data_IF_308576203184
#
_entry.id   IF_308576203184
#
_cell.length_a   1.000
_cell.length_b   1.000
_cell.length_c   1.000
_cell.angle_alpha   90.00
_cell.angle_beta   90.00
_cell.angle_gamma   90.00
#
_symmetry.space_group_name_H-M   'P 1'
#
loop_
_entity.id
_entity.type
_entity.pdbx_description
1 polymer ?
#
# COMPACT_ATOMS: atom_id res chain seq x y z
N UNK A 1 -27.29 10.48 4.45
CA UNK A 1 -26.02 10.42 2.96
C UNK A 1 -25.61 8.78 3.34
N UNK A 2 -25.44 8.63 1.95
CA UNK A 2 -24.71 7.01 1.97
C UNK A 2 -23.72 6.66 2.56
N UNK A 3 -23.53 5.71 3.23
CA UNK A 3 -22.28 5.23 4.10
C UNK A 3 -21.35 5.00 2.78
N UNK A 4 -20.40 5.49 2.36
CA UNK A 4 -19.67 5.70 1.33
C UNK A 4 -19.12 3.63 0.89
N UNK A 5 -18.77 3.23 2.11
CA UNK A 5 -18.37 1.93 2.99
C UNK A 5 -19.59 0.63 2.29
N UNK A 6 -20.44 1.38 2.40
CA UNK A 6 -21.90 0.11 1.87
C UNK A 6 -21.76 0.22 0.03
N UNK A 7 -21.09 1.02 -0.44
CA UNK A 7 -21.35 1.11 -1.48
C UNK A 7 -20.88 -0.23 -2.17
N UNK A 8 -21.50 -0.58 -3.42
CA UNK A 8 -21.23 -2.22 -3.74
C UNK A 8 -21.14 -2.75 -5.29
N UNK A 9 -19.78 -3.53 -5.62
CA UNK A 9 -20.13 -3.58 -7.21
C UNK A 9 -21.02 -4.76 -7.85
N UNK A 10 -22.22 -5.17 -6.63
CA UNK A 10 -22.96 -6.29 -7.04
C UNK A 10 -22.04 -7.47 -6.11
N UNK A 11 -21.06 -7.42 -5.92
CA UNK A 11 -20.25 -8.65 -5.08
C UNK A 11 -20.12 -8.51 -3.97
N UNK A 12 -18.99 -7.49 -3.69
CA UNK A 12 -18.13 -6.85 -2.31
C UNK A 12 -18.76 -5.40 -2.64
N UNK A 13 -18.49 -4.87 -0.85
CA UNK A 13 -18.96 -3.61 -0.50
C UNK A 13 -17.47 -2.67 -0.62
N UNK A 14 -17.50 -1.48 -0.43
CA UNK A 14 -16.09 -0.84 -0.71
C UNK A 14 -15.37 -1.33 0.83
N UNK A 15 -16.22 -1.07 1.73
CA UNK A 15 -15.75 -1.98 2.82
C UNK A 15 -14.58 -3.23 2.70
N UNK A 16 -15.69 -4.25 2.17
CA UNK A 16 -14.69 -5.17 2.34
C UNK A 16 -13.95 -5.54 1.53
N UNK A 17 -13.69 -4.53 0.05
CA UNK A 17 -12.62 -4.27 -0.92
C UNK A 17 -11.53 -3.76 -0.14
N UNK A 18 -11.56 -2.72 1.16
CA UNK A 18 -10.52 -2.21 1.55
C UNK A 18 -10.30 -2.91 2.55
N UNK A 19 -11.03 -3.61 3.25
CA UNK A 19 -10.09 -4.98 3.73
C UNK A 19 -9.26 -6.05 3.34
N UNK A 20 -9.57 -6.74 2.07
CA UNK A 20 -9.17 -7.19 1.30
C UNK A 20 -7.75 -6.75 0.64
N UNK A 21 -7.86 -5.11 0.56
CA UNK A 21 -6.20 -4.39 0.49
C UNK A 21 -5.65 -4.39 1.57
N UNK A 22 -6.10 -3.99 2.27
CA UNK A 22 -5.38 -4.63 3.66
C UNK A 22 -4.54 -5.65 4.36
N UNK A 23 -5.16 -6.78 4.04
CA UNK A 23 -4.81 -7.80 4.68
C UNK A 23 -3.49 -8.95 3.35
N UNK A 24 -4.15 -8.37 1.99
CA UNK A 24 -2.89 -8.85 0.83
C UNK A 24 -1.95 -8.08 1.31
N UNK A 25 -2.03 -7.03 1.27
CA UNK A 25 -0.95 -5.79 1.28
C UNK A 25 -0.05 -6.22 2.74
N UNK A 26 -0.67 -6.12 3.39
CA UNK A 26 0.30 -7.17 5.18
C UNK A 26 0.55 -8.08 4.75
N UNK A 27 0.21 -9.12 3.72
CA UNK A 27 0.90 -10.23 3.59
C UNK A 27 1.91 -10.29 2.12
N UNK A 28 1.84 -9.41 1.32
CA UNK A 28 2.48 -8.69 0.17
C UNK A 28 3.91 -8.26 0.51
N UNK A 29 3.77 -7.28 2.36
CA UNK A 29 4.87 -6.67 3.01
C UNK A 29 5.84 -7.31 3.80
N UNK A 30 5.54 -8.59 3.87
CA UNK A 30 6.19 -9.49 4.71
C UNK A 30 6.81 -10.32 3.54
N UNK A 31 6.75 -10.90 2.71
CA UNK A 31 7.27 -11.78 1.10
C UNK A 31 8.18 -10.34 0.73
N UNK A 32 8.03 -9.40 0.62
CA UNK A 32 9.20 -8.22 0.02
C UNK A 32 9.96 -8.14 1.36
N UNK A 33 9.71 -8.15 2.68
CA UNK A 33 11.12 -7.85 3.41
C UNK A 33 11.62 -9.59 3.37
N UNK A 34 10.87 -10.92 3.51
CA UNK A 34 11.95 -11.89 2.87
C UNK A 34 12.75 -11.69 1.34
N UNK A 35 12.20 -11.06 0.23
CA UNK A 35 12.64 -10.85 -0.43
C UNK A 35 13.92 -9.84 -0.28
N UNK A 36 14.04 -9.10 0.82
CA UNK A 36 15.20 -8.49 1.07
C UNK A 36 14.85 -6.94 0.51
N UNK A 37 13.46 -6.66 0.07
CA UNK A 37 13.20 -5.23 -0.25
C UNK A 37 12.43 -4.26 0.97
N UNK A 38 13.13 -2.86 1.14
CA UNK A 38 12.78 -2.50 1.92
C UNK A 38 11.44 -2.17 2.02
N UNK A 39 11.34 -1.86 3.00
CA UNK A 39 9.73 -1.90 3.59
C UNK A 39 9.26 -1.48 4.73
N UNK A 40 8.62 -0.06 5.16
CA UNK A 40 8.62 0.79 6.31
C UNK A 40 6.82 1.01 6.95
N UNK A 41 6.97 1.14 8.36
CA UNK A 41 5.87 1.61 8.61
C UNK A 41 5.97 2.76 9.51
N UNK A 42 4.98 3.73 9.47
CA UNK A 42 4.94 4.95 10.09
C UNK A 42 3.56 5.94 10.37
N UNK A 43 3.61 6.45 11.38
CA UNK A 43 2.61 7.29 11.94
C UNK A 43 2.49 8.71 10.87
N UNK A 44 3.78 8.71 10.75
CA UNK A 44 3.69 10.47 10.36
C UNK A 44 4.60 10.44 8.40
N UNK A 45 3.62 10.99 8.07
CA UNK A 45 4.66 11.85 6.28
C UNK A 45 5.84 11.75 6.42
N UNK A 46 6.65 11.94 5.22
CA UNK A 46 7.84 12.32 5.20
C UNK A 46 8.27 13.69 5.88
N UNK A 47 7.35 14.88 5.82
CA UNK A 47 7.31 16.07 6.36
C UNK A 47 7.47 15.61 7.66
N UNK A 48 6.88 14.99 9.04
CA UNK A 48 7.10 14.73 9.99
C UNK A 48 5.02 14.95 10.78
N UNK A 49 4.64 15.45 9.55
CA UNK A 49 3.39 15.69 10.11
C UNK A 49 2.50 14.13 10.38
N UNK A 50 1.22 14.23 10.75
CA UNK A 50 0.91 12.85 11.14
C UNK A 50 -0.07 12.77 10.09
N UNK A 51 -0.27 11.26 9.50
CA UNK A 51 -1.41 11.23 8.55
C UNK A 51 -2.53 11.65 8.53
N UNK A 52 -2.92 12.27 7.78
CA UNK A 52 -4.10 13.01 7.86
C UNK A 52 -4.80 13.62 8.90
N UNK A 53 -3.51 14.52 9.81
CA UNK A 53 -3.73 14.75 11.30
C UNK A 53 -3.62 13.67 12.26
N UNK A 54 -3.65 12.51 11.80
CA UNK A 54 -3.97 11.33 12.94
C UNK A 54 -4.89 10.40 12.94
N UNK A 55 -4.64 9.21 13.45
CA UNK A 55 -5.54 8.22 13.26
C UNK A 55 -5.43 7.54 12.26
N UNK A 56 -3.98 7.47 11.43
CA UNK A 56 -3.87 6.57 10.24
C UNK A 56 -2.72 6.50 10.72
N UNK A 57 -1.84 5.36 10.16
CA UNK A 57 -0.52 5.10 9.19
C UNK A 57 -0.30 5.06 7.62
N UNK A 58 0.71 4.78 6.82
CA UNK A 58 1.64 4.56 6.11
C UNK A 58 2.28 3.25 6.21
N UNK A 59 2.25 2.55 5.06
CA UNK A 59 3.23 1.29 4.88
C UNK A 59 3.88 1.98 3.73
N UNK A 60 4.87 1.29 3.12
CA UNK A 60 5.61 1.92 1.72
C UNK A 60 6.50 0.83 1.73
N UNK A 61 6.89 0.40 0.42
CA UNK A 61 7.34 -0.37 0.06
C UNK A 61 8.31 0.41 -0.98
N UNK A 62 9.90 0.01 -1.18
CA UNK A 62 10.76 0.39 -2.11
C UNK A 62 10.77 -0.81 -3.08
N UNK A 63 10.02 -1.17 -4.29
CA UNK A 63 10.34 -2.32 -4.64
C UNK A 63 11.19 -2.02 -6.12
N UNK A 64 11.58 -3.06 -6.70
CA UNK A 64 13.13 -2.58 -7.93
C UNK A 64 11.65 -1.83 -9.08
N UNK A 65 10.66 -1.94 -9.19
CA UNK A 65 9.53 -1.46 -10.03
C UNK A 65 9.19 0.17 -9.89
N UNK A 66 9.48 0.37 -8.46
CA UNK A 66 9.89 1.82 -8.24
C UNK A 66 8.72 1.48 -6.54
N UNK A 67 8.50 2.89 -5.77
CA UNK A 67 7.57 2.61 -4.41
C UNK A 67 6.45 2.50 -5.19
N UNK A 68 5.74 1.74 -3.70
CA UNK A 68 4.57 1.39 -3.13
C UNK A 68 3.85 2.06 -1.87
N UNK A 69 2.92 2.58 -1.77
CA UNK A 69 2.49 2.79 -0.65
C UNK A 69 1.23 3.02 -0.09
N UNK A 70 0.16 2.71 0.89
CA UNK A 70 -1.14 2.45 1.13
C UNK A 70 -1.07 3.23 2.69
N UNK A 71 -1.96 4.18 2.96
CA UNK A 71 -2.39 4.78 4.18
C UNK A 71 -3.29 3.93 4.71
N UNK A 72 -3.48 3.55 6.03
CA UNK A 72 -4.36 2.48 6.86
C UNK A 72 -4.88 3.23 8.04
N UNK A 73 -6.40 2.65 8.69
CA UNK A 73 -6.54 3.55 9.96
C UNK A 73 -6.06 2.52 11.13
N UNK A 74 -5.96 2.86 12.39
CA UNK A 74 -5.02 2.44 13.67
C UNK A 74 -5.18 0.83 13.51
N UNK A 75 -6.35 0.59 13.54
CA UNK A 75 -6.69 -0.80 13.80
C UNK A 75 -6.11 -1.56 12.52
N UNK A 76 -5.07 -1.57 11.90
CA UNK A 76 -4.85 -2.60 11.19
C UNK A 76 -3.18 -2.39 11.30
N UNK A 77 -2.85 -1.59 12.27
CA UNK A 77 -1.30 -1.60 12.73
C UNK A 77 -0.33 -2.73 12.97
N UNK A 78 -1.47 -3.74 13.74
CA UNK A 78 -0.73 -4.52 14.27
C UNK A 78 -0.69 -6.10 12.89
N UNK A 79 -1.41 -5.40 11.88
CA UNK A 79 -1.03 -6.82 11.23
C UNK A 79 0.17 -6.85 10.73
N UNK A 80 1.04 -5.32 10.31
CA UNK A 80 2.48 -5.18 10.01
C UNK A 80 3.22 -5.15 10.70
N UNK A 81 2.94 -5.97 11.92
CA UNK A 81 4.08 -6.71 12.79
C UNK A 81 5.18 -6.68 12.69
N UNK A 82 5.75 -7.45 11.52
CA UNK A 82 7.20 -7.54 11.23
C UNK A 82 7.60 -6.19 10.15
N UNK A 83 6.88 -5.26 9.40
CA UNK A 83 7.77 -4.10 9.46
C UNK A 83 7.88 -3.13 10.24
N UNK A 84 9.38 -2.96 9.90
CA UNK A 84 9.79 -1.72 10.56
C UNK A 84 9.16 -0.65 10.87
N UNK A 85 9.57 -0.07 12.23
CA UNK A 85 8.61 0.98 12.32
C UNK A 85 9.34 2.35 11.88
N UNK A 86 9.33 3.34 11.71
CA UNK A 86 10.27 4.43 11.29
C UNK A 86 8.94 5.68 11.63
N UNK A 87 10.26 6.88 12.44
CA UNK A 87 9.72 8.03 12.78
C UNK A 87 9.15 8.80 11.85
N UNK A 88 9.41 8.82 10.50
CA UNK A 88 8.69 9.26 8.85
C UNK A 88 8.78 8.68 7.98
N UNK A 89 8.00 8.77 7.26
CA UNK A 89 7.56 7.90 5.88
C UNK A 89 9.21 8.17 4.99
N UNK A 90 9.35 7.66 3.95
CA UNK A 90 10.11 8.14 3.16
C UNK A 90 9.79 8.86 2.10
N UNK A 91 10.31 10.00 1.56
CA UNK A 91 9.95 10.96 0.62
C UNK A 91 8.67 10.17 -0.27
N UNK A 92 7.45 10.50 -0.76
CA UNK A 92 7.26 10.36 -1.53
C UNK A 92 7.61 10.29 -3.00
N UNK A 93 7.62 9.54 -4.14
CA UNK A 93 8.26 9.74 -5.33
C UNK A 93 7.21 10.55 -6.41
N UNK A 94 6.15 10.89 -5.89
CA UNK A 94 5.13 11.53 -6.85
C UNK A 94 3.98 10.63 -7.36
N UNK A 95 4.30 8.47 -7.30
CA UNK A 95 3.37 8.09 -7.83
C UNK A 95 1.72 7.84 -8.01
N UNK A 96 1.20 7.66 -8.61
CA UNK A 96 -0.38 7.55 -8.38
C UNK A 96 -1.28 6.31 -8.93
N UNK A 97 -2.04 5.84 -8.66
CA UNK A 97 -2.40 5.05 -8.96
C UNK A 97 -2.39 4.16 -10.14
N UNK A 98 -1.92 4.73 -11.39
CA UNK A 98 -1.59 3.55 -12.59
C UNK A 98 0.20 3.26 -12.17
N UNK A 99 1.02 3.75 -11.76
CA UNK A 99 2.29 4.02 -11.68
C UNK A 99 2.19 2.77 -10.71
N UNK A 100 1.53 2.78 -9.50
CA UNK A 100 1.59 1.22 -8.25
C UNK A 100 0.54 0.41 -9.27
N UNK A 101 0.02 0.40 -9.84
CA UNK A 101 -1.20 -0.91 -11.01
C UNK A 101 0.32 -1.11 -11.80
N UNK A 102 0.75 -0.24 -12.48
CA UNK A 102 1.90 -0.72 -13.49
C UNK A 102 3.11 -1.53 -12.37
N UNK A 103 3.44 -1.13 -11.60
CA UNK A 103 4.62 -1.33 -10.60
C UNK A 103 4.39 -2.78 -10.11
N UNK A 104 3.16 -3.02 -9.70
CA UNK A 104 2.48 -4.23 -9.33
C UNK A 104 2.49 -5.33 -10.30
N UNK A 105 2.23 -5.21 -11.45
CA UNK A 105 1.83 -5.55 -12.78
C UNK A 105 3.27 -6.53 -13.22
N UNK A 106 4.28 -5.00 -12.88
CA UNK A 106 5.76 -5.68 -13.88
C UNK A 106 6.32 -6.90 -12.79
N UNK A 107 5.97 -6.32 -11.15
CA UNK A 107 6.37 -7.51 -10.04
C UNK A 107 6.18 -8.89 -10.34
N UNK A 108 4.79 -8.93 -10.88
CA UNK A 108 4.02 -10.17 -11.02
C UNK A 108 4.09 -10.78 -12.54
N UNK A 109 4.71 -10.44 -13.26
CA UNK A 109 5.11 -10.40 -14.43
C UNK A 109 6.13 -11.04 -15.07
N UNK A 110 7.50 -11.09 -14.35
CA UNK A 110 8.69 -11.58 -14.08
C UNK A 110 9.39 -10.61 -15.43
N UNK A 111 8.82 -9.86 -16.47
CA UNK A 111 9.36 -9.22 -17.37
C UNK A 111 8.77 -7.59 -17.59
N UNK A 112 8.81 -7.19 -18.51
CA UNK A 112 8.59 -5.51 -18.65
C UNK A 112 6.89 -6.17 -19.56
N UNK A 113 6.62 -4.27 -19.46
CA UNK A 113 4.85 -4.38 -19.88
C UNK A 113 5.02 -5.18 -21.45
N UNK A 114 4.35 -6.09 -21.42
CA UNK A 114 3.87 -6.97 -22.84
C UNK A 114 3.47 -5.73 -23.62
N UNK A 115 3.88 -5.23 -25.06
CA UNK A 115 3.14 -4.66 -25.89
C UNK A 115 1.57 -5.68 -26.03
N UNK A 116 0.88 -4.28 -25.96
CA UNK A 116 -0.43 -4.53 -26.39
C UNK A 116 -0.33 -4.32 -27.65
N UNK A 117 -0.23 -5.50 -28.44
CA UNK A 117 -0.33 -5.44 -30.03
C UNK A 117 -1.68 -6.30 -30.19
N UNK A 118 -2.20 -5.05 -30.94
CA UNK A 118 -3.73 -4.96 -31.62
C UNK A 118 -5.01 -5.33 -30.73
#
# INVERSE_FOLDING_TARGET
>A
MTDTGSISDGFHTFDELYEFRLLYHAYAARAWLDAGYPVVRSWKHHDGEPCFGGGWFIVVAQLPTGQVSNHYRTGGWSLFGDVPEVETAPVWDGHNTADVTRRLRTLLGGEGPASVSR
#
